data_IF_410523233482
#
_entry.id   IF_410523233482
#
_cell.length_a   1.000
_cell.length_b   1.000
_cell.length_c   1.000
_cell.angle_alpha   90.00
_cell.angle_beta   90.00
_cell.angle_gamma   90.00
#
_symmetry.space_group_name_H-M   'P 1'
#
loop_
_entity.id
_entity.type
_entity.pdbx_description
1 polymer ?
#
# COMPACT_ATOMS: atom_id res chain seq x y z
N UNK A 1 20.53 11.99 -29.27
CA UNK A 1 19.77 12.44 -28.01
C UNK A 1 18.59 11.32 -28.16
N UNK A 2 19.45 10.61 -27.22
CA UNK A 2 18.01 9.64 -26.64
C UNK A 2 17.89 10.19 -25.76
N UNK A 3 16.59 10.13 -25.22
CA UNK A 3 15.60 10.26 -24.85
C UNK A 3 15.59 9.00 -23.39
N UNK A 4 16.41 8.95 -22.77
CA UNK A 4 15.54 8.39 -21.22
C UNK A 4 14.46 8.28 -20.61
N UNK A 5 13.47 7.44 -21.22
CA UNK A 5 11.98 7.18 -20.73
C UNK A 5 12.44 6.26 -19.38
N UNK A 6 12.31 7.90 -18.47
CA UNK A 6 12.31 7.89 -16.71
C UNK A 6 11.02 6.60 -16.31
N UNK A 7 11.52 5.28 -16.64
CA UNK A 7 10.90 3.90 -16.33
C UNK A 7 9.98 4.37 -14.78
N UNK A 8 9.06 4.71 -14.74
CA UNK A 8 8.06 5.33 -13.35
C UNK A 8 8.95 4.24 -12.48
N UNK A 9 9.14 4.55 -11.80
CA UNK A 9 9.45 3.61 -10.41
C UNK A 9 7.90 2.85 -10.23
N UNK A 10 7.03 2.00 -10.71
CA UNK A 10 5.73 1.55 -10.22
C UNK A 10 5.65 0.78 -9.24
N UNK A 11 5.50 1.16 -8.32
CA UNK A 11 5.78 0.33 -7.15
C UNK A 11 5.10 -1.30 -6.92
N UNK A 12 5.82 -2.05 -6.93
CA UNK A 12 5.78 -3.90 -7.20
C UNK A 12 4.99 -4.14 -5.23
N UNK A 13 3.98 -3.90 -5.56
CA UNK A 13 3.23 -4.69 -4.77
C UNK A 13 3.60 -5.95 -3.86
N UNK A 14 3.40 -6.61 -5.18
CA UNK A 14 4.08 -8.78 -5.36
C UNK A 14 5.62 -8.74 -4.67
N UNK A 15 6.33 -7.89 -4.18
CA UNK A 15 7.53 -7.81 -3.68
C UNK A 15 7.46 -8.10 -2.27
N UNK A 16 6.35 -8.24 -1.59
CA UNK A 16 5.90 -8.23 -0.24
C UNK A 16 5.91 -9.59 0.00
N UNK A 17 6.55 -10.20 0.95
CA UNK A 17 6.87 -11.59 1.52
C UNK A 17 5.64 -12.24 1.25
N UNK A 18 4.25 -11.64 1.96
CA UNK A 18 3.51 -12.59 2.51
C UNK A 18 2.15 -12.06 0.95
N UNK A 19 2.68 -11.49 0.03
CA UNK A 19 1.93 -11.54 -1.24
C UNK A 19 1.70 -12.95 -1.68
N UNK A 20 0.40 -13.13 -2.28
CA UNK A 20 0.03 -14.30 -3.06
C UNK A 20 -0.18 -14.16 -4.56
N UNK A 21 0.59 -14.46 -5.20
CA UNK A 21 0.32 -14.78 -7.17
C UNK A 21 -0.37 -15.37 -7.47
N UNK A 22 -1.26 -16.67 -6.42
CA UNK A 22 -1.96 -17.41 -6.98
C UNK A 22 -3.49 -16.64 -7.40
N UNK A 23 -4.39 -17.49 -8.33
CA UNK A 23 -5.60 -16.93 -8.51
C UNK A 23 -6.24 -17.29 -7.48
N UNK A 24 -7.74 -17.13 -7.65
CA UNK A 24 -8.81 -16.96 -6.41
C UNK A 24 -9.02 -16.41 -5.33
N UNK A 25 -10.22 -16.69 -4.60
CA UNK A 25 -10.95 -15.29 -3.90
C UNK A 25 -9.83 -15.31 -2.57
N UNK A 26 -9.28 -16.15 -1.81
CA UNK A 26 -8.55 -16.37 -0.90
C UNK A 26 -7.24 -15.24 -1.08
N UNK A 27 -6.66 -15.78 -1.88
CA UNK A 27 -5.38 -14.88 -2.31
C UNK A 27 -5.67 -13.66 -2.29
N UNK A 28 -7.02 -13.65 -3.50
CA UNK A 28 -7.08 -11.86 -3.14
C UNK A 28 -7.98 -11.11 -2.22
N UNK A 29 -8.49 -11.76 -1.55
CA UNK A 29 -8.36 -11.36 0.29
C UNK A 29 -7.51 -11.24 0.85
N UNK A 30 -6.38 -12.23 0.87
CA UNK A 30 -4.78 -12.02 1.48
C UNK A 30 -4.08 -10.68 0.68
N UNK A 31 -4.39 -10.66 -0.06
CA UNK A 31 -3.45 -9.33 -0.71
C UNK A 31 -4.01 -8.17 -0.57
N UNK A 32 -5.47 -8.14 -0.73
CA UNK A 32 -6.57 -7.20 -0.39
C UNK A 32 -6.07 -6.65 1.37
N UNK A 33 -6.14 -7.89 1.90
CA UNK A 33 -5.75 -7.38 3.54
C UNK A 33 -4.57 -6.71 3.93
N UNK A 34 -3.29 -7.26 2.82
CA UNK A 34 -2.47 -6.46 2.91
C UNK A 34 -1.73 -4.43 2.57
N UNK A 35 -2.84 -4.50 1.38
CA UNK A 35 -2.78 -3.08 1.12
C UNK A 35 -3.69 -2.46 2.17
N UNK A 36 -5.05 -2.67 2.87
CA UNK A 36 -5.64 -2.60 3.99
C UNK A 36 -5.03 -1.85 5.07
N UNK A 37 -4.51 -2.94 5.57
CA UNK A 37 -3.30 -2.93 7.24
C UNK A 37 -2.73 -1.71 7.21
N UNK A 38 -2.01 -1.05 6.52
CA UNK A 38 -1.46 0.47 6.74
C UNK A 38 -2.72 1.52 7.14
N UNK A 39 -3.82 1.48 6.37
CA UNK A 39 -4.69 2.29 6.87
C UNK A 39 -5.63 1.94 8.68
N UNK A 40 -5.54 0.78 8.77
CA UNK A 40 -6.00 0.01 10.11
C UNK A 40 -4.93 0.30 11.03
N UNK A 41 -3.76 0.13 10.69
CA UNK A 41 -2.87 0.51 11.58
C UNK A 41 -2.56 1.61 11.98
N UNK A 42 -2.54 2.67 11.39
CA UNK A 42 -2.62 4.39 11.78
C UNK A 42 -4.20 4.30 12.55
N UNK A 43 -5.38 3.74 12.29
CA UNK A 43 -6.40 4.12 13.25
C UNK A 43 -6.10 3.61 14.52
N UNK A 44 -5.21 2.78 14.61
CA UNK A 44 -5.05 1.85 16.74
C UNK A 44 -4.42 2.94 17.05
N UNK A 45 -3.43 3.56 15.71
CA UNK A 45 -2.06 4.43 16.44
C UNK A 45 -2.93 5.92 17.13
N UNK A 46 -4.11 6.29 15.98
CA UNK A 46 -4.23 7.52 16.18
C UNK A 46 -4.63 8.66 17.61
N UNK A 47 -5.67 7.78 18.86
CA UNK A 47 -5.69 8.06 19.78
C UNK A 47 -4.36 8.03 20.77
N UNK A 48 -3.41 7.64 20.27
CA UNK A 48 -2.02 7.77 20.82
C UNK A 48 -1.21 8.96 20.70
N UNK A 49 -1.65 9.14 19.65
CA UNK A 49 -0.95 10.64 18.89
C UNK A 49 -1.58 11.44 19.62
N UNK A 50 -2.99 11.40 19.99
CA UNK A 50 -3.47 12.83 20.65
C UNK A 50 -2.89 13.29 22.20
N UNK A 51 -2.23 11.96 22.66
CA UNK A 51 -1.51 11.86 23.84
C UNK A 51 0.13 12.42 23.56
N UNK A 52 0.71 11.41 22.76
CA UNK A 52 2.25 12.13 22.59
C UNK A 52 1.93 12.08 21.04
N UNK A 53 2.09 14.13 20.72
CA UNK A 53 2.32 14.26 19.23
C UNK A 53 3.49 13.61 18.33
N UNK A 54 3.26 13.23 17.35
CA UNK A 54 4.24 12.65 16.74
C UNK A 54 3.87 13.00 15.03
N UNK A 55 3.98 14.05 14.79
CA UNK A 55 4.08 14.76 13.13
C UNK A 55 5.23 13.36 11.96
N UNK A 56 6.23 13.44 12.50
CA UNK A 56 6.78 12.34 11.62
C UNK A 56 6.16 10.91 11.35
N UNK A 57 5.77 10.45 13.06
CA UNK A 57 4.78 9.17 12.37
C UNK A 57 3.98 9.46 11.82
N UNK A 58 2.64 10.30 11.50
CA UNK A 58 1.79 11.21 11.16
C UNK A 58 1.64 10.39 9.52
N UNK A 59 3.04 11.34 9.01
CA UNK A 59 3.62 11.67 7.76
C UNK A 59 3.93 10.43 7.25
N UNK A 60 4.74 10.21 7.82
CA UNK A 60 5.02 8.70 6.99
C UNK A 60 4.23 7.22 6.78
N UNK A 61 2.82 7.60 7.77
CA UNK A 61 1.43 6.51 7.63
C UNK A 61 1.28 7.28 6.52
N UNK A 62 1.12 8.64 6.10
CA UNK A 62 0.09 9.42 5.23
C UNK A 62 0.72 9.09 3.46
N UNK A 63 1.85 9.13 4.12
CA UNK A 63 2.74 8.41 2.87
C UNK A 63 2.96 7.10 2.24
N UNK A 64 2.71 6.19 3.42
CA UNK A 64 2.57 4.78 2.75
C UNK A 64 1.11 4.81 2.58
N UNK A 65 -0.22 5.12 3.26
CA UNK A 65 -1.43 5.13 2.38
C UNK A 65 -1.56 5.86 0.93
N UNK A 66 -0.73 6.76 0.56
CA UNK A 66 -0.48 7.13 -0.27
C UNK A 66 -0.02 6.65 -1.35
N UNK A 67 0.98 5.21 -1.62
CA UNK A 67 1.41 4.54 -1.76
C UNK A 67 0.10 3.21 -2.07
N UNK A 68 -0.32 2.84 -1.20
CA UNK A 68 -1.06 2.03 -1.06
C UNK A 68 -2.32 1.84 -1.74
N UNK A 69 -2.76 3.47 -1.93
CA UNK A 69 -3.83 4.09 -2.93
C UNK A 69 -3.46 3.95 -4.25
N UNK A 70 -2.11 3.70 -4.66
CA UNK A 70 -2.02 3.65 -6.02
C UNK A 70 -2.11 2.40 -6.51
N UNK A 71 -2.41 1.38 -5.96
CA UNK A 71 -2.93 0.31 -5.82
C UNK A 71 -4.39 0.08 -6.56
N UNK A 72 -3.96 -0.48 -8.30
CA UNK A 72 -5.10 -1.09 -9.52
C UNK A 72 -5.27 -2.86 -9.26
N UNK A 73 -6.13 -2.88 -8.73
CA UNK A 73 -6.21 -4.19 -9.08
C UNK A 73 -6.30 -4.11 -10.62
N UNK A 74 -5.60 -5.42 -11.42
CA UNK A 74 -5.72 -5.73 -12.83
C UNK A 74 -7.36 -6.01 -12.78
N UNK A 75 -8.56 -5.24 -13.38
CA UNK A 75 -9.34 -5.71 -14.19
C UNK A 75 -9.11 -6.22 -15.51
N UNK A 76 -9.19 -7.81 -15.57
CA UNK A 76 -9.35 -7.72 -17.26
C UNK A 76 -10.65 -6.78 -17.77
N UNK A 77 -10.67 -6.04 -18.35
CA UNK A 77 -11.67 -5.43 -19.35
C UNK A 77 -12.13 -6.45 -19.87
N UNK A 78 -13.59 -6.97 -18.99
CA UNK A 78 -14.07 -8.15 -19.78
C UNK A 78 -14.29 -7.76 -21.59
#
# INVERSE_FOLDING_TARGET
MTTYLQESNSVKFSNHQQWNQKSGWKNALNNLRLIVQPLLLLGLIYPWLDIFPNSDLLLGFNQLIGIMNEFKPFYSSG
#
